data_IF_480542682058
#
_entry.id   IF_480542682058
#
_cell.length_a   1.000
_cell.length_b   1.000
_cell.length_c   1.000
_cell.angle_alpha   90.00
_cell.angle_beta   90.00
_cell.angle_gamma   90.00
#
_symmetry.space_group_name_H-M   'P 1'
#
loop_
_entity.id
_entity.type
_entity.pdbx_description
1 polymer ?
#
# COMPACT_ATOMS: atom_id res chain seq x y z
N UNK A 1 -24.53 -3.25 -17.01
CA UNK A 1 -23.43 -2.64 -17.08
C UNK A 1 -22.60 -2.30 -16.17
N UNK A 2 -21.49 -3.02 -15.89
CA UNK A 2 -20.34 -2.71 -14.87
C UNK A 2 -19.82 -1.19 -14.36
N UNK A 3 -19.99 -0.94 -13.10
CA UNK A 3 -19.43 0.50 -12.72
C UNK A 3 -18.31 -0.09 -12.36
N UNK A 4 -17.40 0.94 -12.70
CA UNK A 4 -16.15 1.32 -12.04
C UNK A 4 -15.73 2.21 -11.18
N UNK A 5 -15.21 2.02 -10.45
CA UNK A 5 -14.76 2.90 -9.59
C UNK A 5 -12.87 3.26 -9.69
N UNK A 6 -13.03 4.54 -9.78
CA UNK A 6 -11.11 4.67 -10.14
C UNK A 6 -10.71 5.61 -8.99
N UNK A 7 -9.94 5.16 -8.66
CA UNK A 7 -8.79 6.08 -7.70
C UNK A 7 -8.16 6.87 -8.85
N UNK A 8 -8.22 8.43 -8.52
CA UNK A 8 -7.30 8.71 -9.48
C UNK A 8 -6.51 9.79 -8.37
N UNK A 9 -5.08 9.68 -8.68
CA UNK A 9 -4.32 10.77 -7.92
C UNK A 9 -4.44 12.51 -8.60
N UNK A 10 -4.42 12.95 -7.72
CA UNK A 10 -4.45 14.92 -7.95
C UNK A 10 -3.42 15.44 -7.49
N UNK A 11 -2.24 15.23 -6.75
CA UNK A 11 -1.17 15.34 -6.27
C UNK A 11 -0.07 14.74 -6.52
N UNK A 12 0.93 15.30 -6.98
CA UNK A 12 2.43 14.62 -7.07
C UNK A 12 2.50 13.67 -5.92
N UNK A 13 2.75 14.15 -4.77
CA UNK A 13 2.61 13.13 -3.39
C UNK A 13 1.99 12.06 -3.59
N UNK A 14 0.32 12.23 -3.96
CA UNK A 14 0.06 10.92 -4.40
C UNK A 14 0.26 9.64 -5.51
N UNK A 15 0.81 10.24 -6.54
CA UNK A 15 1.42 9.79 -7.71
C UNK A 15 2.17 8.73 -6.95
N UNK A 16 3.64 9.48 -6.47
CA UNK A 16 4.53 9.19 -5.61
C UNK A 16 4.55 8.20 -4.73
N UNK A 17 3.33 8.28 -4.19
CA UNK A 17 2.78 7.12 -3.31
C UNK A 17 2.31 5.94 -3.64
N UNK A 18 1.39 5.89 -4.63
CA UNK A 18 0.48 5.33 -5.14
C UNK A 18 1.32 4.48 -6.36
N UNK A 19 2.34 4.55 -6.91
CA UNK A 19 2.95 4.47 -7.95
C UNK A 19 4.27 3.91 -8.03
N UNK A 20 5.31 3.05 -8.68
CA UNK A 20 6.39 2.93 -8.86
C UNK A 20 6.66 3.15 -9.97
N UNK A 21 8.18 3.00 -10.24
CA UNK A 21 8.96 3.13 -11.27
C UNK A 21 9.48 1.83 -12.21
N UNK A 22 9.07 1.09 -13.35
CA UNK A 22 9.04 0.64 -13.52
C UNK A 22 9.94 0.08 -15.30
N UNK A 23 11.17 -0.41 -15.50
CA UNK A 23 12.51 -0.58 -16.67
C UNK A 23 11.36 -1.39 -17.74
N UNK A 24 11.15 -0.78 -19.21
CA UNK A 24 10.41 -1.60 -19.77
C UNK A 24 10.93 -2.21 -20.17
N UNK A 25 10.62 -3.48 -20.20
CA UNK A 25 11.39 -4.57 -20.93
C UNK A 25 11.03 -4.85 -22.16
N UNK A 26 12.35 -6.13 -23.05
CA UNK A 26 11.54 -6.36 -24.63
C UNK A 26 10.83 -8.04 -24.29
N UNK A 27 10.52 -8.41 -25.46
CA UNK A 27 10.25 -9.81 -24.93
C UNK A 27 11.04 -11.14 -24.32
N UNK A 28 12.47 -10.42 -24.56
CA UNK A 28 13.62 -11.39 -24.47
C UNK A 28 13.72 -10.60 -22.87
N UNK A 29 13.10 -10.28 -22.49
CA UNK A 29 13.58 -9.36 -20.84
C UNK A 29 14.87 -8.43 -20.97
N UNK A 30 14.91 -7.77 -22.31
CA UNK A 30 16.61 -6.89 -22.13
C UNK A 30 15.77 -5.69 -21.90
N UNK A 31 16.50 -4.57 -21.47
CA UNK A 31 15.86 -3.23 -20.51
C UNK A 31 15.26 -2.62 -22.09
N UNK A 32 14.63 -1.99 -22.89
CA UNK A 32 14.25 -1.07 -23.57
C UNK A 32 14.97 0.47 -23.27
N UNK A 33 15.53 0.69 -24.49
CA UNK A 33 16.55 2.13 -24.43
C UNK A 33 15.31 3.34 -24.93
N UNK A 34 15.93 4.12 -25.38
CA UNK A 34 15.19 5.20 -26.37
C UNK A 34 16.05 5.17 -27.17
N UNK A 35 15.55 6.43 -27.88
CA UNK A 35 16.39 6.86 -29.38
C UNK A 35 17.87 7.69 -28.89
N UNK A 36 18.07 8.27 -27.61
CA UNK A 36 19.17 8.46 -27.03
C UNK A 36 19.76 7.90 -26.17
N UNK A 37 19.69 6.23 -25.92
CA UNK A 37 20.03 5.46 -25.58
C UNK A 37 19.94 5.56 -23.90
N UNK A 38 18.99 6.19 -23.49
CA UNK A 38 18.38 5.79 -22.16
C UNK A 38 17.76 5.30 -21.90
N UNK A 39 17.67 4.18 -20.42
CA UNK A 39 16.45 3.27 -20.11
C UNK A 39 15.30 3.77 -20.12
N UNK A 40 13.99 2.98 -20.49
CA UNK A 40 13.20 3.69 -21.06
C UNK A 40 12.09 2.53 -19.23
N UNK A 41 11.51 4.04 -19.00
CA UNK A 41 10.94 3.81 -17.81
C UNK A 41 9.12 3.95 -17.71
N UNK A 42 8.45 3.25 -16.95
CA UNK A 42 7.02 3.34 -16.99
C UNK A 42 6.46 3.19 -15.57
N UNK A 43 5.36 4.08 -15.11
CA UNK A 43 4.58 4.19 -13.98
C UNK A 43 4.06 2.93 -14.20
N UNK A 44 3.72 1.90 -12.88
CA UNK A 44 2.82 0.73 -12.56
C UNK A 44 2.47 1.14 -11.05
N UNK A 45 0.97 0.59 -11.06
CA UNK A 45 0.39 1.13 -9.60
C UNK A 45 0.87 0.16 -9.31
N UNK A 46 0.99 0.47 -7.42
CA UNK A 46 1.49 -0.37 -6.11
C UNK A 46 0.26 -1.05 -5.84
N UNK A 47 -0.81 -0.20 -5.65
CA UNK A 47 -2.49 -0.84 -5.59
C UNK A 47 -3.28 -1.22 -6.57
N UNK A 48 -4.38 -1.67 -6.59
CA UNK A 48 -5.32 -1.55 -7.53
C UNK A 48 -6.04 -0.55 -7.71
N UNK A 49 -6.07 0.71 -9.07
CA UNK A 49 -6.67 1.65 -8.61
C UNK A 49 -7.89 1.73 -9.23
N UNK A 50 -8.39 0.58 -9.51
CA UNK A 50 -9.97 0.26 -10.47
C UNK A 50 -10.47 -0.73 -9.47
N UNK A 51 -11.76 -0.27 -9.04
CA UNK A 51 -12.39 -1.30 -7.87
C UNK A 51 -13.48 -1.38 -8.23
N UNK A 52 -14.26 -2.65 -8.72
CA UNK A 52 -15.69 -3.19 -9.42
C UNK A 52 -16.67 -3.10 -7.51
N UNK A 53 -17.72 -2.89 -7.79
CA UNK A 53 -19.17 -2.92 -6.52
C UNK A 53 -18.89 -4.31 -5.76
N UNK A 54 -18.22 -5.14 -6.17
CA UNK A 54 -18.44 -6.29 -5.57
C UNK A 54 -16.94 -6.16 -4.79
N UNK A 55 -15.87 -5.25 -4.80
CA UNK A 55 -14.78 -4.85 -3.81
C UNK A 55 -15.73 -4.00 -2.53
N UNK A 56 -16.47 -3.35 -2.61
CA UNK A 56 -17.34 -2.66 -1.93
C UNK A 56 -18.47 -3.46 -1.05
N UNK A 57 -18.54 -4.16 -1.64
CA UNK A 57 -19.82 -6.10 -1.30
C UNK A 57 -18.85 -6.64 -0.30
N UNK A 58 -17.75 -6.38 -0.31
CA UNK A 58 -16.95 -7.56 0.60
C UNK A 58 -16.59 -6.94 2.09
N UNK A 59 -16.93 -7.79 2.91
CA UNK A 59 -16.48 -7.83 4.31
C UNK A 59 -15.43 -7.23 4.76
N UNK A 60 -15.10 -6.69 5.66
CA UNK A 60 -13.51 -6.05 6.26
C UNK A 60 -12.67 -7.66 6.27
N UNK A 61 -13.29 -8.16 7.11
CA UNK A 61 -12.92 -9.64 6.81
C UNK A 61 -11.98 -10.76 5.98
N UNK A 62 -12.97 -10.10 5.05
CA UNK A 62 -12.01 -10.36 3.22
C UNK A 62 -10.52 -9.96 3.23
N UNK A 63 -10.55 -8.66 3.72
CA UNK A 63 -9.12 -7.65 3.05
C UNK A 63 -8.42 -8.13 4.56
N UNK A 64 -7.90 -8.48 5.47
CA UNK A 64 -7.72 -9.15 6.91
C UNK A 64 -6.76 -10.18 6.63
N UNK A 65 -5.93 -10.66 6.36
CA UNK A 65 -4.54 -11.28 6.65
C UNK A 65 -4.92 -12.03 8.41
N UNK A 66 -6.16 -13.23 8.46
CA UNK A 66 -5.66 -14.05 9.68
C UNK A 66 -4.59 -14.86 9.87
N UNK A 67 -4.10 -14.62 11.06
CA UNK A 67 -2.84 -15.25 11.75
C UNK A 67 -2.92 -16.87 11.16
N UNK A 68 -4.17 -17.59 11.45
CA UNK A 68 -4.04 -19.23 10.47
C UNK A 68 -3.86 -19.37 8.88
N UNK A 69 -3.05 -18.01 8.31
CA UNK A 69 -3.45 -18.29 7.06
C UNK A 69 -2.00 -17.44 6.49
N UNK A 70 -1.28 -17.31 7.45
CA UNK A 70 -0.05 -16.20 7.32
C UNK A 70 1.19 -17.64 6.93
N UNK A 71 1.99 -17.05 5.94
CA UNK A 71 3.09 -17.54 5.50
C UNK A 71 4.07 -17.15 7.26
N UNK A 72 5.01 -18.34 6.97
CA UNK A 72 6.68 -18.06 7.91
C UNK A 72 6.70 -17.00 8.10
N UNK A 73 7.12 -16.22 6.83
CA UNK A 73 7.78 -14.95 6.50
C UNK A 73 6.55 -13.40 7.53
N UNK A 74 5.47 -13.84 7.33
CA UNK A 74 4.80 -12.74 7.37
C UNK A 74 4.47 -13.05 9.16
N UNK A 75 4.39 -13.92 9.43
CA UNK A 75 4.45 -14.51 11.51
C UNK A 75 5.39 -13.80 11.81
N UNK A 76 6.90 -13.74 11.15
CA UNK A 76 7.84 -13.16 11.61
C UNK A 76 7.81 -11.59 11.73
N UNK A 77 7.57 -11.23 10.45
CA UNK A 77 7.10 -10.04 10.05
C UNK A 77 6.44 -9.46 11.86
N UNK A 78 4.94 -10.13 11.59
CA UNK A 78 4.01 -9.65 12.32
C UNK A 78 4.84 -9.67 13.96
N UNK A 79 5.90 -10.88 14.38
CA UNK A 79 6.36 -10.66 16.14
C UNK A 79 7.23 -9.74 15.97
N UNK A 80 7.76 -9.05 14.63
CA UNK A 80 8.69 -7.53 15.16
C UNK A 80 8.10 -6.52 15.22
N UNK A 81 6.25 -6.47 14.78
CA UNK A 81 5.42 -5.54 14.76
C UNK A 81 5.11 -5.34 16.05
N UNK A 82 4.80 -6.45 16.54
CA UNK A 82 4.35 -6.43 17.83
C UNK A 82 5.41 -6.35 19.30
N UNK A 83 6.40 -6.54 18.88
CA UNK A 83 7.74 -6.13 19.75
C UNK A 83 7.97 -4.72 19.51
N UNK A 84 7.37 -4.07 18.55
CA UNK A 84 7.65 -2.80 18.46
C UNK A 84 7.24 -2.19 18.83
N UNK A 85 5.48 -2.56 18.83
CA UNK A 85 4.23 -1.60 19.66
C UNK A 85 3.89 -2.28 21.26
N UNK A 86 5.07 -3.01 21.61
CA UNK A 86 5.25 -3.30 23.11
C UNK A 86 6.31 -2.80 23.30
N UNK A 87 6.93 -2.43 22.86
CA UNK A 87 7.93 -1.06 23.26
C UNK A 87 7.81 0.21 23.74
N UNK A 88 6.21 0.61 23.14
CA UNK A 88 5.52 2.06 23.48
C UNK A 88 5.12 2.17 24.58
N UNK A 89 6.25 3.22 25.83
CA UNK A 89 5.56 3.50 26.64
C UNK A 89 4.03 4.42 26.58
N UNK A 90 2.92 4.46 27.46
CA UNK A 90 1.56 4.60 27.17
C UNK A 90 1.46 6.25 26.93
N UNK A 91 0.72 6.69 26.45
CA UNK A 91 1.28 8.15 26.51
C UNK A 91 0.04 8.85 27.13
N UNK A 92 -0.46 9.06 27.63
CA UNK A 92 -1.61 9.75 28.33
C UNK A 92 -2.05 10.77 26.25
N UNK A 93 -3.19 10.34 26.04
CA UNK A 93 -3.87 11.51 24.99
C UNK A 93 -4.34 12.52 25.91
N UNK A 94 -4.07 13.33 25.49
CA UNK A 94 -3.77 14.74 25.82
C UNK A 94 -4.49 15.76 24.78
N UNK A 95 -5.03 16.74 25.72
CA UNK A 95 -6.13 17.82 24.41
C UNK A 95 -4.71 18.73 23.77
N UNK A 96 -5.24 19.93 23.44
CA UNK A 96 -4.23 20.56 23.44
C UNK A 96 -3.43 21.75 24.03
N UNK A 97 -4.25 21.47 25.89
CA UNK A 97 -4.07 22.38 26.76
C UNK A 97 -3.19 21.44 27.63
N UNK A 98 -3.04 20.19 27.25
CA UNK A 98 -2.38 19.11 28.23
C UNK A 98 -3.27 18.24 29.12
N UNK A 99 -4.84 18.51 29.28
CA UNK A 99 -5.77 17.74 30.22
C UNK A 99 -5.56 16.19 29.55
N UNK A 100 -5.84 15.14 30.15
CA UNK A 100 -5.68 14.14 29.92
C UNK A 100 -7.53 13.97 29.25
N UNK A 101 -7.43 13.46 27.90
CA UNK A 101 -8.42 12.90 27.18
C UNK A 101 -8.84 11.46 27.58
N UNK A 102 -9.65 11.25 27.89
CA UNK A 102 -10.41 9.36 28.82
C UNK A 102 -11.52 9.23 27.59
N UNK A 103 -11.33 8.17 26.68
CA UNK A 103 -11.95 7.37 26.12
C UNK A 103 -13.07 6.70 27.04
#
# INVERSE_FOLDING_TARGET
>A
KERFYIVRPVTELAIDSLFETELVTDEDGSVRLNEEGVEMTRLVSRFPLSWTREHFEQLTEYYLTKEETMSPEEMAGLGKLQAYVDGFVPARCVDRAGNPIFD
#
